data_IF_944457839890
#
_entry.id   IF_944457839890
#
_cell.length_a   1.000
_cell.length_b   1.000
_cell.length_c   1.000
_cell.angle_alpha   90.00
_cell.angle_beta   90.00
_cell.angle_gamma   90.00
#
_symmetry.space_group_name_H-M   'P 1'
#
loop_
_entity.id
_entity.type
_entity.pdbx_description
1 polymer ?
#
# COMPACT_ATOMS: atom_id res chain seq x y z
N UNK A 1 10.51 -10.63 -10.95
CA UNK A 1 10.06 -9.57 -11.98
C UNK A 1 11.64 -8.62 -12.32
N UNK A 2 11.49 -7.50 -13.39
CA UNK A 2 12.07 -6.60 -13.45
C UNK A 2 11.86 -5.11 -13.58
N UNK A 3 12.46 -4.33 -12.43
CA UNK A 3 12.25 -3.30 -12.16
C UNK A 3 11.84 -2.33 -13.39
N UNK A 4 10.74 -1.09 -12.62
CA UNK A 4 9.80 -0.64 -13.79
C UNK A 4 9.45 0.23 -13.05
N UNK A 5 8.17 1.54 -13.83
CA UNK A 5 7.06 2.12 -12.56
C UNK A 5 6.30 1.65 -11.89
N UNK A 6 5.85 0.47 -11.93
CA UNK A 6 5.45 -0.50 -10.93
C UNK A 6 5.46 -1.47 -10.40
N UNK A 7 6.87 -1.66 -10.68
CA UNK A 7 7.50 -2.78 -9.28
C UNK A 7 8.86 -2.62 -9.45
N UNK A 8 9.68 -2.80 -8.54
CA UNK A 8 10.34 -2.60 -7.60
C UNK A 8 10.36 -3.54 -6.41
N UNK A 9 12.22 -4.27 -6.27
CA UNK A 9 12.87 -5.06 -5.52
C UNK A 9 14.08 -4.49 -4.87
N UNK A 10 14.52 -4.13 -3.79
CA UNK A 10 14.97 -3.86 -3.14
C UNK A 10 16.17 -5.01 -2.34
N UNK A 11 16.20 -6.27 -2.97
CA UNK A 11 16.85 -7.33 -1.97
C UNK A 11 18.10 -7.29 -0.90
N UNK A 12 18.94 -5.91 -1.13
CA UNK A 12 19.65 -5.49 -0.48
C UNK A 12 19.56 -4.78 0.51
N UNK A 13 17.76 -4.27 0.89
CA UNK A 13 17.76 -3.74 1.85
C UNK A 13 17.49 -4.56 3.13
N UNK A 14 18.60 -4.39 3.78
CA UNK A 14 18.35 -5.06 5.45
C UNK A 14 17.17 -5.31 6.12
N UNK A 15 15.43 -4.77 5.67
CA UNK A 15 14.47 -4.85 6.00
C UNK A 15 14.35 -5.93 5.38
N UNK A 16 14.67 -6.56 4.01
CA UNK A 16 13.99 -6.98 3.38
C UNK A 16 13.57 -9.05 3.74
N UNK A 17 12.66 -9.50 3.49
CA UNK A 17 11.65 -9.00 3.08
C UNK A 17 10.80 -8.09 4.35
N UNK A 18 10.18 -7.36 4.19
CA UNK A 18 9.78 -6.32 5.37
C UNK A 18 8.23 -6.79 5.72
N UNK A 19 8.00 -7.71 5.10
CA UNK A 19 6.50 -8.16 5.30
C UNK A 19 6.51 -9.64 5.00
N UNK A 20 5.96 -10.89 6.32
CA UNK A 20 6.21 -11.82 5.37
C UNK A 20 4.94 -12.52 4.51
N UNK A 21 4.87 -13.35 4.08
CA UNK A 21 3.58 -14.16 3.64
C UNK A 21 3.74 -13.54 2.17
N UNK A 22 4.20 -13.16 1.76
CA UNK A 22 5.24 -12.75 -0.23
C UNK A 22 5.98 -13.17 -0.30
N UNK A 23 6.02 -14.39 -1.74
CA UNK A 23 6.84 -15.01 -2.42
C UNK A 23 8.38 -13.24 -2.46
N UNK A 24 9.40 -13.51 -1.93
CA UNK A 24 10.78 -13.05 -2.35
C UNK A 24 10.91 -12.37 -3.88
N UNK A 25 10.14 -13.85 -4.72
CA UNK A 25 10.59 -13.40 -6.14
C UNK A 25 9.68 -12.44 -6.41
N UNK A 26 8.50 -12.19 -5.91
CA UNK A 26 7.56 -11.47 -6.87
C UNK A 26 7.20 -10.33 -5.85
N UNK A 27 8.53 -9.62 -4.85
CA UNK A 27 7.58 -9.01 -3.72
C UNK A 27 8.09 -7.36 -4.16
N UNK A 28 7.15 -6.46 -3.87
CA UNK A 28 7.41 -5.39 -4.72
C UNK A 28 7.66 -4.24 -3.67
N UNK A 29 8.64 -3.97 -3.14
CA UNK A 29 9.16 -2.41 -2.87
C UNK A 29 8.84 -1.47 -2.61
N UNK A 30 7.97 -0.86 -3.89
CA UNK A 30 7.15 -0.18 -4.37
C UNK A 30 7.01 0.97 -3.09
N UNK A 31 5.93 0.48 -2.31
CA UNK A 31 4.89 0.90 -1.00
C UNK A 31 5.13 0.56 0.24
N UNK A 32 6.94 0.46 0.33
CA UNK A 32 7.30 0.41 1.74
C UNK A 32 6.56 1.02 2.85
N UNK A 33 6.50 2.48 2.21
CA UNK A 33 5.72 3.60 2.75
C UNK A 33 4.16 3.54 1.95
N UNK A 34 3.24 2.74 3.17
CA UNK A 34 1.85 2.62 2.49
C UNK A 34 1.13 4.10 1.98
N UNK A 35 0.78 4.29 0.74
CA UNK A 35 0.18 5.97 0.41
C UNK A 35 -1.27 6.20 1.12
N UNK A 36 -1.60 4.88 1.60
CA UNK A 36 -3.19 4.61 1.82
C UNK A 36 -3.20 4.49 3.24
N UNK A 37 -2.25 5.07 4.14
CA UNK A 37 -2.00 5.06 5.70
C UNK A 37 -3.25 5.50 6.37
N UNK A 38 -3.54 6.56 5.82
CA UNK A 38 -5.07 7.29 6.14
C UNK A 38 -5.65 7.13 6.10
N UNK A 39 -6.10 5.84 5.60
CA UNK A 39 -7.32 5.43 4.98
C UNK A 39 -8.06 3.99 5.77
N UNK A 40 -9.01 4.50 6.80
CA UNK A 40 -9.46 3.00 7.38
C UNK A 40 -9.85 1.92 6.70
N UNK A 41 -10.92 2.56 5.55
CA UNK A 41 -11.16 1.29 4.68
C UNK A 41 -10.51 1.23 3.18
N UNK A 42 -8.73 1.07 3.53
CA UNK A 42 -7.89 1.11 2.19
C UNK A 42 -8.14 -0.55 1.26
N UNK A 43 -8.74 -0.88 1.68
CA UNK A 43 -8.99 -2.26 0.88
C UNK A 43 -7.75 -3.63 1.25
N UNK A 44 -7.09 -2.67 2.22
CA UNK A 44 -5.86 -3.66 2.42
C UNK A 44 -5.80 -4.66 3.43
N UNK A 45 -5.19 -5.46 4.12
CA UNK A 45 -5.48 -5.87 5.57
C UNK A 45 -4.32 -5.69 6.86
N UNK A 46 -4.99 -4.16 7.19
CA UNK A 46 -4.03 -3.84 8.46
C UNK A 46 -4.49 -4.55 9.63
N UNK A 47 -3.46 -4.50 10.58
CA UNK A 47 -3.95 -4.88 12.11
C UNK A 47 -4.21 -3.17 12.44
N UNK A 48 -4.72 -3.23 13.98
CA UNK A 48 -5.06 -2.31 14.74
C UNK A 48 -3.92 -2.82 15.81
N UNK A 49 -3.28 -1.48 16.78
CA UNK A 49 -2.65 -1.82 18.26
C UNK A 49 -3.92 -1.66 19.29
N UNK A 50 -3.34 -1.76 20.28
CA UNK A 50 -3.91 -1.56 21.41
C UNK A 50 -4.64 -0.15 21.56
N UNK A 51 -4.37 0.55 21.16
CA UNK A 51 -5.01 2.27 20.58
C UNK A 51 -5.84 2.35 19.87
N UNK A 52 -6.18 1.47 19.25
CA UNK A 52 -6.53 1.56 18.17
C UNK A 52 -6.36 1.82 16.58
N UNK A 53 -4.72 2.18 16.92
CA UNK A 53 -4.47 2.83 15.80
C UNK A 53 -3.76 1.85 14.62
N UNK A 54 -4.23 2.48 13.49
CA UNK A 54 -4.12 1.53 11.97
C UNK A 54 -2.84 0.82 12.21
N UNK A 55 -2.11 -0.38 12.00
CA UNK A 55 -1.16 -1.16 11.79
C UNK A 55 -0.49 -1.60 10.65
N UNK A 56 0.29 -1.42 9.48
CA UNK A 56 0.09 -2.05 8.23
C UNK A 56 1.25 -2.84 8.44
N UNK A 57 2.02 -3.22 9.92
CA UNK A 57 3.07 -4.26 9.62
C UNK A 57 2.69 -5.91 9.34
N UNK A 58 1.91 -6.16 9.61
CA UNK A 58 1.12 -7.20 9.00
C UNK A 58 0.89 -7.30 7.29
N UNK A 59 0.46 -6.25 6.68
CA UNK A 59 -0.20 -5.95 5.17
C UNK A 59 0.48 -6.16 4.69
N UNK A 60 0.33 -7.06 3.51
CA UNK A 60 0.81 -8.06 2.58
C UNK A 60 0.53 -7.23 0.95
N UNK A 61 -0.91 -6.32 1.09
CA UNK A 61 -1.35 -5.75 -0.19
C UNK A 61 -0.60 -5.16 -1.14
N UNK A 62 0.16 -4.22 -0.86
CA UNK A 62 1.00 -3.34 -1.12
C UNK A 62 2.47 -4.26 -2.09
N UNK A 63 2.86 -4.93 -1.29
CA UNK A 63 3.58 -5.77 -1.76
C UNK A 63 3.84 -6.99 -2.79
N UNK A 64 2.30 -7.36 -2.92
CA UNK A 64 2.36 -8.71 -3.44
C UNK A 64 2.14 -8.26 -4.96
N UNK A 65 2.40 -9.15 -5.96
CA UNK A 65 1.45 -9.35 -7.33
C UNK A 65 0.26 -8.04 -7.03
N UNK A 66 0.07 -7.49 -7.97
CA UNK A 66 -1.04 -6.35 -8.19
C UNK A 66 -1.42 -5.62 -7.08
N UNK A 67 -0.79 -5.68 -6.10
CA UNK A 67 -0.45 -4.69 -4.86
C UNK A 67 -0.27 -3.09 -5.77
N UNK A 68 0.75 -3.37 -6.97
CA UNK A 68 0.40 -1.38 -7.59
C UNK A 68 -0.45 -0.91 -8.01
N UNK A 69 -1.17 -2.25 -8.35
CA UNK A 69 -3.02 -1.83 -8.97
C UNK A 69 -3.99 -1.41 -8.31
N UNK A 70 -3.80 -2.04 -6.79
CA UNK A 70 -4.58 -2.01 -5.93
C UNK A 70 -4.56 -0.10 -5.29
N UNK A 71 -3.25 -0.33 -4.89
CA UNK A 71 -3.02 1.09 -4.55
C UNK A 71 -3.14 2.32 -5.26
N UNK A 72 -3.36 2.32 -6.74
CA UNK A 72 -3.18 3.65 -7.52
C UNK A 72 -4.57 3.50 -7.74
N UNK A 73 -5.35 2.15 -8.29
CA UNK A 73 -7.20 2.59 -8.15
C UNK A 73 -7.51 3.23 -7.00
N UNK A 74 -7.26 2.65 -5.68
CA UNK A 74 -7.52 3.08 -3.74
C UNK A 74 -7.37 4.67 -4.24
N UNK A 75 -6.01 5.04 -4.38
CA UNK A 75 -5.76 6.54 -4.49
C UNK A 75 -6.53 7.67 -5.47
N UNK A 76 -6.65 7.13 -6.59
CA UNK A 76 -7.22 7.66 -7.41
C UNK A 76 -8.82 7.60 -7.11
N UNK A 77 -9.71 6.84 -6.39
CA UNK A 77 -10.91 7.12 -5.75
C UNK A 77 -11.01 8.01 -4.94
N UNK A 78 -10.18 7.86 -3.64
CA UNK A 78 -10.00 9.05 -2.90
C UNK A 78 -9.87 10.35 -3.35
N UNK A 79 -8.92 10.77 -4.37
CA UNK A 79 -8.81 11.99 -5.01
C UNK A 79 -9.77 12.46 -5.61
N UNK A 80 -10.82 11.35 -6.60
CA UNK A 80 -11.97 11.86 -7.47
C UNK A 80 -12.98 12.23 -5.91
N UNK A 81 -13.19 11.40 -5.14
CA UNK A 81 -14.56 12.02 -3.71
C UNK A 81 -13.71 13.41 -3.17
N UNK A 82 -12.57 13.46 -3.05
CA UNK A 82 -12.24 14.99 -2.32
C UNK A 82 -12.29 15.88 -3.23
N UNK A 83 -11.76 15.88 -4.46
CA UNK A 83 -12.47 16.89 -5.58
C UNK A 83 -13.64 16.69 -5.53
N UNK A 84 -14.75 16.15 -5.85
CA UNK A 84 -15.94 16.22 -5.60
C UNK A 84 -16.73 16.90 -4.21
N UNK A 85 -16.21 16.77 -3.16
CA UNK A 85 -16.49 17.63 -2.10
C UNK A 85 -15.92 19.10 -2.04
N UNK A 86 -15.19 18.77 -2.54
CA UNK A 86 -14.17 20.15 -2.46
C UNK A 86 -15.27 21.45 -3.49
N UNK A 87 -15.87 20.61 -4.63
CA UNK A 87 -17.08 21.40 -5.52
C UNK A 87 -18.11 21.95 -4.80
N UNK A 88 -18.68 20.99 -4.20
CA UNK A 88 -19.54 21.25 -3.11
C UNK A 88 -19.31 22.20 -1.81
N UNK A 89 -18.55 22.22 -1.40
CA UNK A 89 -17.95 23.37 -0.53
C UNK A 89 -17.56 24.77 -1.16
N UNK A 90 -17.50 25.13 -2.16
CA UNK A 90 -17.30 26.26 -3.17
C UNK A 90 -18.86 26.65 -3.38
#
# INVERSE_FOLDING_TARGET
MSNSHRFFCNRDCKYFPCHKGVDPEEFNCLFCFCPLYFLEDCGGNPGRTSEGIKDCTGCTVPHSPGGYEHVMARLRREFDRLREQGKEAG
#
